data_IF_493541025975
#
_entry.id   IF_493541025975
#
_cell.length_a   1.000
_cell.length_b   1.000
_cell.length_c   1.000
_cell.angle_alpha   90.00
_cell.angle_beta   90.00
_cell.angle_gamma   90.00
#
_symmetry.space_group_name_H-M   'P 1'
#
loop_
_entity.id
_entity.type
_entity.pdbx_description
1 polymer ?
#
# COMPACT_ATOMS: atom_id res chain seq x y z
N UNK A 1 -0.22 18.66 -0.41
CA UNK A 1 0.46 17.11 -1.15
C UNK A 1 0.85 17.69 -1.72
N UNK A 2 2.34 17.52 -2.24
CA UNK A 2 3.04 17.63 -3.12
C UNK A 2 3.16 16.42 -4.34
N UNK A 3 2.75 16.41 -5.02
CA UNK A 3 2.56 14.86 -5.70
C UNK A 3 3.54 14.90 -6.31
N UNK A 4 4.36 14.27 -7.23
CA UNK A 4 5.24 13.96 -8.09
C UNK A 4 4.97 13.93 -9.23
N UNK A 5 4.64 14.56 -10.31
CA UNK A 5 4.65 14.87 -11.91
C UNK A 5 6.21 14.24 -12.70
N UNK A 6 5.68 14.52 -13.89
CA UNK A 6 7.07 13.79 -14.45
C UNK A 6 8.06 14.79 -14.55
N UNK A 7 8.04 16.20 -14.57
CA UNK A 7 9.21 17.00 -14.50
C UNK A 7 9.58 17.18 -13.09
N UNK A 8 8.95 17.00 -11.96
CA UNK A 8 9.45 16.68 -10.72
C UNK A 8 10.43 15.40 -10.63
N UNK A 9 9.74 14.10 -11.16
CA UNK A 9 10.98 12.99 -11.24
C UNK A 9 11.61 13.23 -11.92
N UNK A 10 11.93 13.69 -12.92
CA UNK A 10 13.36 14.42 -13.39
C UNK A 10 14.43 15.22 -12.98
N UNK A 11 13.87 15.47 -11.65
CA UNK A 11 14.22 16.64 -10.47
C UNK A 11 15.08 15.54 -9.50
N UNK A 12 14.38 14.94 -8.91
CA UNK A 12 14.35 13.72 -7.91
C UNK A 12 15.30 12.63 -8.29
N UNK A 13 15.36 12.28 -9.49
CA UNK A 13 16.23 11.17 -9.77
C UNK A 13 17.39 11.27 -10.95
N UNK A 14 18.45 10.61 -10.80
CA UNK A 14 19.75 11.30 -11.82
C UNK A 14 19.46 10.81 -13.76
N UNK A 15 18.34 9.55 -13.43
CA UNK A 15 17.87 9.32 -14.94
C UNK A 15 16.89 8.54 -14.65
N UNK A 16 16.50 8.72 -15.92
CA UNK A 16 14.93 7.94 -16.24
C UNK A 16 15.04 7.03 -17.00
N UNK A 17 14.27 5.88 -17.37
CA UNK A 17 14.15 4.84 -18.30
C UNK A 17 12.59 4.81 -18.29
N UNK A 18 12.43 4.97 -19.85
CA UNK A 18 11.03 4.58 -19.89
C UNK A 18 10.81 3.30 -21.35
N UNK A 19 12.24 2.87 -21.62
CA UNK A 19 12.59 1.54 -22.44
C UNK A 19 13.10 1.01 -21.30
N UNK A 20 12.76 -0.46 -20.88
CA UNK A 20 13.50 -0.95 -19.96
C UNK A 20 14.43 -1.57 -20.32
N UNK A 21 14.95 -1.73 -21.54
CA UNK A 21 16.05 -2.76 -22.39
C UNK A 21 17.08 -1.69 -22.34
N UNK A 22 17.10 -0.28 -22.20
CA UNK A 22 18.16 0.56 -21.94
C UNK A 22 18.77 0.69 -20.81
N UNK A 23 18.05 0.32 -19.23
CA UNK A 23 18.51 0.20 -18.27
C UNK A 23 19.94 -0.65 -17.81
N UNK A 24 20.89 -0.39 -17.48
CA UNK A 24 22.37 -1.25 -17.67
C UNK A 24 22.74 -1.35 -16.19
N UNK A 25 21.34 -2.40 -15.54
CA UNK A 25 21.09 -2.89 -14.32
C UNK A 25 22.60 -3.59 -14.11
N UNK A 26 23.37 -4.22 -14.22
CA UNK A 26 24.15 -4.81 -13.67
C UNK A 26 25.69 -3.75 -13.78
N UNK A 27 25.47 -2.63 -14.05
CA UNK A 27 26.05 -1.38 -13.39
C UNK A 27 25.52 -0.60 -12.16
N UNK A 28 24.68 -0.79 -11.46
CA UNK A 28 23.93 -0.25 -10.67
C UNK A 28 24.62 -0.67 -9.05
N UNK A 29 25.26 0.62 -8.51
CA UNK A 29 25.86 -0.45 -7.33
C UNK A 29 24.77 -0.42 -6.31
N UNK A 30 24.04 -1.92 -6.19
CA UNK A 30 23.17 -2.41 -5.21
C UNK A 30 23.77 -3.32 -4.41
N UNK A 31 23.23 -3.60 -3.43
CA UNK A 31 23.17 -4.88 -2.56
C UNK A 31 22.73 -5.66 -2.93
N UNK A 32 23.10 -7.14 -2.79
CA UNK A 32 22.74 -8.14 -3.12
C UNK A 32 20.72 -8.46 -2.47
N UNK A 33 20.75 -7.82 -1.33
CA UNK A 33 19.24 -7.67 -0.83
C UNK A 33 18.37 -6.56 -1.38
N UNK A 34 19.22 -5.89 -2.17
CA UNK A 34 18.49 -4.53 -2.86
C UNK A 34 17.87 -5.31 -4.16
N UNK A 35 19.10 -5.78 -4.98
CA UNK A 35 18.81 -6.33 -6.03
C UNK A 35 17.81 -7.83 -6.10
N UNK A 36 17.48 -8.08 -4.95
CA UNK A 36 16.34 -9.23 -4.67
C UNK A 36 15.13 -8.53 -4.60
N UNK A 37 14.99 -7.76 -4.09
CA UNK A 37 13.75 -6.61 -3.97
C UNK A 37 13.67 -5.90 -5.08
N UNK A 38 14.28 -5.70 -5.91
CA UNK A 38 14.44 -4.42 -6.92
C UNK A 38 13.16 -4.76 -8.33
N UNK A 39 12.60 -3.67 -8.03
CA UNK A 39 11.53 -3.58 -9.31
C UNK A 39 11.84 -4.10 -10.80
N UNK A 40 13.35 -3.78 -11.14
CA UNK A 40 14.00 -4.51 -12.23
C UNK A 40 13.68 -5.68 -12.68
N UNK A 41 13.08 -7.05 -11.28
CA UNK A 41 13.43 -7.93 -11.72
C UNK A 41 11.69 -8.21 -12.21
N UNK A 42 10.71 -7.43 -12.39
CA UNK A 42 9.52 -7.54 -13.15
C UNK A 42 9.64 -7.68 -14.58
N UNK A 43 11.20 -7.19 -15.00
CA UNK A 43 11.27 -7.17 -16.43
C UNK A 43 11.46 -8.65 -17.13
N UNK A 44 12.19 -9.73 -16.29
CA UNK A 44 12.53 -10.91 -16.22
C UNK A 44 11.34 -11.67 -16.77
N UNK A 45 9.83 -11.22 -16.65
CA UNK A 45 8.74 -11.81 -16.88
C UNK A 45 7.85 -11.32 -18.53
N UNK A 46 8.67 -10.23 -18.98
CA UNK A 46 8.39 -9.94 -20.53
C UNK A 46 7.51 -8.72 -20.06
N UNK A 47 6.67 -7.89 -20.96
CA UNK A 47 5.78 -6.79 -20.91
C UNK A 47 4.76 -6.40 -19.39
N UNK A 48 5.04 -5.62 -19.29
CA UNK A 48 5.12 -5.14 -18.18
C UNK A 48 3.33 -5.05 -17.55
N UNK A 49 2.74 -4.72 -19.18
CA UNK A 49 1.58 -4.24 -18.98
C UNK A 49 0.62 -5.60 -19.07
N UNK A 50 1.17 -6.63 -19.44
CA UNK A 50 0.65 -8.09 -19.53
C UNK A 50 0.92 -8.74 -18.14
N UNK A 51 1.66 -8.40 -17.88
CA UNK A 51 2.37 -9.06 -16.33
C UNK A 51 1.75 -8.00 -15.25
N UNK A 52 1.47 -7.11 -15.27
CA UNK A 52 1.06 -5.86 -13.60
C UNK A 52 -0.09 -5.58 -14.14
N UNK A 53 -0.56 -4.73 -15.25
CA UNK A 53 -1.77 -4.30 -15.43
C UNK A 53 -2.90 -5.34 -15.67
N UNK A 54 -2.98 -6.14 -16.73
CA UNK A 54 -3.71 -6.96 -16.98
C UNK A 54 -4.67 -7.54 -16.17
N UNK A 55 -4.31 -8.21 -14.92
CA UNK A 55 -4.95 -8.71 -13.71
C UNK A 55 -6.24 -7.82 -13.08
N UNK A 56 -5.74 -6.54 -13.40
CA UNK A 56 -6.99 -5.79 -12.92
C UNK A 56 -8.04 -5.85 -13.60
N UNK A 57 -8.00 -6.14 -15.28
CA UNK A 57 -9.09 -5.78 -16.31
C UNK A 57 -10.48 -6.41 -15.67
N UNK A 58 -10.55 -7.02 -14.81
CA UNK A 58 -11.88 -7.86 -14.01
C UNK A 58 -12.57 -7.37 -12.88
N UNK A 59 -11.35 -7.08 -12.11
CA UNK A 59 -11.78 -6.57 -10.96
C UNK A 59 -11.43 -5.66 -10.39
N UNK A 60 -10.75 -4.66 -11.21
CA UNK A 60 -10.73 -3.24 -10.58
C UNK A 60 -10.62 -2.85 -12.37
N UNK A 61 -11.60 -2.50 -12.63
CA UNK A 61 -11.70 -2.42 -14.62
C UNK A 61 -11.54 -0.79 -14.74
N UNK A 62 -11.86 -0.21 -13.58
CA UNK A 62 -11.93 1.44 -13.85
C UNK A 62 -10.22 1.86 -13.86
N UNK A 63 -9.55 1.76 -12.75
CA UNK A 63 -8.53 1.62 -12.82
C UNK A 63 -7.48 0.63 -13.72
N UNK A 64 -7.79 0.08 -14.32
CA UNK A 64 -7.51 -0.97 -15.33
C UNK A 64 -7.16 0.03 -16.73
N UNK A 65 -8.69 0.63 -16.75
CA UNK A 65 -8.59 1.83 -17.97
C UNK A 65 -7.53 3.50 -18.20
N UNK A 66 -7.13 3.89 -16.89
CA UNK A 66 -6.41 4.59 -16.62
C UNK A 66 -4.73 4.01 -16.49
N UNK A 67 -4.40 3.11 -15.63
CA UNK A 67 -3.44 2.35 -16.15
C UNK A 67 -2.80 1.92 -17.46
N UNK A 68 -3.76 1.42 -17.97
CA UNK A 68 -3.60 1.12 -19.47
C UNK A 68 -2.98 2.14 -20.66
N UNK A 69 -3.30 3.33 -19.71
CA UNK A 69 -2.59 4.55 -20.58
C UNK A 69 -1.61 5.17 -20.39
N UNK A 70 -1.08 4.68 -18.95
CA UNK A 70 0.18 4.82 -18.58
C UNK A 70 1.37 4.79 -19.34
N UNK A 71 2.58 5.22 -18.38
CA UNK A 71 3.97 4.96 -19.04
C UNK A 71 4.44 4.25 -17.97
N UNK A 72 4.68 3.08 -18.14
CA UNK A 72 5.91 2.59 -16.98
C UNK A 72 7.54 2.81 -16.89
N UNK A 73 7.90 3.82 -15.97
CA UNK A 73 9.24 4.03 -15.74
C UNK A 73 10.20 3.43 -14.80
N UNK A 74 11.68 2.87 -14.76
CA UNK A 74 12.27 2.86 -13.80
C UNK A 74 13.36 3.79 -13.36
N UNK A 75 13.23 4.48 -12.59
CA UNK A 75 14.06 5.88 -12.15
C UNK A 75 15.44 5.28 -11.17
N UNK A 76 16.65 6.10 -11.79
CA UNK A 76 17.56 5.81 -10.69
C UNK A 76 18.31 7.23 -10.18
N UNK A 77 18.54 7.03 -8.96
CA UNK A 77 19.84 7.88 -8.41
C UNK A 77 20.65 7.97 -7.64
N UNK A 78 21.94 7.98 -8.59
CA UNK A 78 23.49 7.73 -8.29
C UNK A 78 23.27 7.83 -7.02
N UNK A 79 23.92 6.97 -6.12
CA UNK A 79 24.51 7.38 -5.05
C UNK A 79 26.07 8.59 -5.22
N UNK A 80 26.57 9.03 -4.16
CA UNK A 80 27.64 9.95 -4.03
C UNK A 80 28.95 9.27 -3.69
N UNK A 81 28.64 8.22 -2.81
CA UNK A 81 29.62 7.47 -2.33
C UNK A 81 29.26 5.56 -1.89
N UNK A 82 29.28 5.34 -3.00
CA UNK A 82 29.69 3.71 -3.39
C UNK A 82 31.32 3.41 -2.57
N UNK A 83 30.70 2.41 -2.03
CA UNK A 83 29.54 1.13 -1.97
C UNK A 83 28.81 1.59 -0.56
N UNK A 84 29.27 2.44 0.04
CA UNK A 84 28.77 2.63 1.22
C UNK A 84 27.15 3.30 1.31
N UNK A 85 26.50 3.63 0.28
CA UNK A 85 25.30 3.95 0.03
C UNK A 85 25.05 3.40 -1.16
N UNK A 86 24.45 2.37 -1.41
CA UNK A 86 23.83 1.89 -2.64
C UNK A 86 23.30 3.01 -3.48
N UNK A 87 23.39 2.64 -5.11
CA UNK A 87 22.21 3.43 -5.97
C UNK A 87 20.50 3.33 -5.53
N UNK A 88 19.78 4.37 -5.36
CA UNK A 88 18.12 4.08 -5.55
C UNK A 88 17.76 4.10 -6.82
N UNK A 89 17.03 2.93 -6.99
CA UNK A 89 16.17 2.89 -7.80
C UNK A 89 14.40 2.87 -7.45
N UNK A 90 14.03 2.78 -8.61
CA UNK A 90 12.80 2.84 -8.27
C UNK A 90 11.91 2.13 -9.49
N UNK A 91 11.01 1.23 -9.48
CA UNK A 91 9.65 0.95 -10.32
C UNK A 91 8.63 1.84 -10.40
N UNK A 92 7.53 2.36 -11.48
CA UNK A 92 6.83 3.07 -11.58
C UNK A 92 5.90 3.62 -12.77
N UNK A 93 4.95 3.70 -12.87
CA UNK A 93 4.17 4.14 -13.68
C UNK A 93 3.22 5.44 -14.03
N UNK A 94 3.73 5.91 -14.89
CA UNK A 94 3.04 8.08 -14.86
C UNK A 94 1.75 7.07 -15.48
N UNK A 95 0.68 8.32 -14.72
CA UNK A 95 -0.98 8.11 -15.14
C UNK A 95 -1.16 9.72 -15.01
N UNK A 96 -1.65 10.13 -16.22
CA UNK A 96 -2.13 11.28 -16.13
C UNK A 96 -0.83 12.69 -15.56
N UNK A 97 0.42 12.34 -16.03
CA UNK A 97 1.12 13.33 -14.89
C UNK A 97 1.63 13.62 -13.77
N UNK A 98 1.25 12.40 -13.09
CA UNK A 98 1.29 11.48 -12.07
C UNK A 98 1.78 10.61 -11.67
N UNK A 99 3.20 10.25 -10.88
CA UNK A 99 3.88 9.04 -10.38
C UNK A 99 3.71 8.55 -9.60
N UNK A 100 3.24 7.15 -10.26
CA UNK A 100 2.68 5.82 -8.97
C UNK A 100 4.21 5.06 -9.00
N UNK A 101 4.63 4.71 -7.29
CA UNK A 101 4.93 2.81 -7.36
C UNK A 101 5.00 1.83 -7.39
N UNK A 102 5.55 0.60 -7.93
CA UNK A 102 5.04 -0.16 -7.95
C UNK A 102 6.42 -1.03 -7.16
N UNK A 103 6.45 -2.11 -6.05
CA UNK A 103 7.01 -2.15 -5.51
C UNK A 103 7.08 -4.00 -5.54
N UNK A 104 8.25 -4.71 -6.18
CA UNK A 104 8.40 -5.64 -6.09
C UNK A 104 8.29 -6.58 -4.80
N UNK A 105 8.06 -8.04 -4.93
CA UNK A 105 8.14 -8.52 -3.79
C UNK A 105 8.85 -10.20 -4.86
N UNK A 106 9.55 -10.75 -4.17
CA UNK A 106 10.41 -12.07 -4.68
C UNK A 106 9.31 -13.42 -4.70
N UNK A 107 8.67 -12.96 -3.35
CA UNK A 107 7.47 -14.09 -2.92
C UNK A 107 6.20 -13.53 -3.15
N UNK A 108 5.32 -13.15 -4.11
CA UNK A 108 4.47 -12.39 -4.50
C UNK A 108 2.96 -13.10 -3.97
N UNK A 109 2.10 -12.62 -3.95
CA UNK A 109 0.88 -13.49 -3.44
C UNK A 109 0.60 -14.75 -5.14
N UNK A 110 1.07 -14.66 -5.97
CA UNK A 110 0.70 -15.58 -7.53
C UNK A 110 1.85 -16.53 -7.23
N UNK A 111 2.77 -16.54 -6.73
CA UNK A 111 3.67 -17.79 -5.94
C UNK A 111 3.13 -18.37 -4.87
N UNK A 112 2.40 -17.63 -3.87
CA UNK A 112 1.98 -18.42 -2.70
C UNK A 112 0.54 -18.07 -2.56
N UNK A 113 -0.57 -18.18 -2.99
CA UNK A 113 -1.77 -17.94 -2.80
C UNK A 113 -2.71 -18.15 -1.19
N UNK A 114 -1.46 -18.66 -0.28
CA UNK A 114 -2.28 -18.82 1.03
C UNK A 114 -1.98 -17.49 1.89
N UNK A 115 -0.76 -16.63 1.50
CA UNK A 115 -0.38 -15.16 1.79
C UNK A 115 -1.55 -14.45 2.14
N UNK A 116 -1.45 -13.82 2.90
CA UNK A 116 -2.82 -12.70 3.32
C UNK A 116 -3.83 -12.84 3.47
N UNK A 117 -4.48 -13.85 4.05
CA UNK A 117 -5.65 -14.85 4.23
C UNK A 117 -6.75 -13.21 4.60
N UNK A 118 -6.58 -12.72 4.95
CA UNK A 118 -7.21 -11.40 5.61
C UNK A 118 -7.81 -10.42 4.35
N UNK A 119 -6.87 -10.08 3.47
CA UNK A 119 -7.08 -9.29 2.20
C UNK A 119 -8.32 -10.11 1.12
N UNK A 120 -9.60 -9.10 1.16
CA UNK A 120 -10.22 -9.76 -0.15
C UNK A 120 -9.63 -10.07 -1.69
N UNK A 121 -9.88 -11.32 -2.21
CA UNK A 121 -9.28 -12.02 -2.85
C UNK A 121 -9.22 -11.30 -4.36
N UNK A 122 -10.47 -9.96 -4.48
CA UNK A 122 -9.94 -8.79 -5.92
C UNK A 122 -8.90 -8.17 -5.63
N UNK A 123 -8.86 -7.64 -4.60
CA UNK A 123 -7.38 -7.22 -4.52
C UNK A 123 -5.55 -7.48 -4.70
N UNK A 124 -6.27 -9.23 -4.04
CA UNK A 124 -4.65 -9.83 -3.93
C UNK A 124 -4.49 -10.21 -5.61
N UNK A 125 -5.78 -10.24 -6.15
CA UNK A 125 -5.63 -10.72 -7.37
C UNK A 125 -5.53 -9.77 -8.69
N UNK A 126 -5.31 -8.54 -8.57
CA UNK A 126 -5.12 -7.31 -8.89
C UNK A 126 -4.41 -6.80 -8.39
N UNK A 127 -4.26 -5.50 -7.75
CA UNK A 127 -3.15 -4.77 -6.90
C UNK A 127 -1.78 -5.37 -6.60
N UNK A 128 -1.86 -6.66 -5.89
CA UNK A 128 -1.29 -7.40 -4.81
C UNK A 128 -0.80 -8.77 -5.76
N UNK A 129 -0.80 -8.84 -7.00
CA UNK A 129 -0.94 -10.25 -7.78
C UNK A 129 0.51 -10.62 -7.47
N UNK A 130 1.05 -9.22 -8.15
CA UNK A 130 2.63 -9.67 -8.44
C UNK A 130 3.36 -8.66 -7.92
N UNK A 131 3.07 -7.96 -7.02
CA UNK A 131 3.50 -6.75 -6.31
C UNK A 131 3.40 -6.52 -5.01
N UNK A 132 4.19 -5.79 -4.35
CA UNK A 132 3.90 -5.55 -2.71
C UNK A 132 3.16 -4.90 -2.36
N UNK A 133 3.50 -3.64 -2.95
CA UNK A 133 2.89 -2.58 -2.62
C UNK A 133 2.44 -1.46 -3.92
N UNK A 134 1.92 -0.41 -3.65
CA UNK A 134 1.25 0.61 -4.66
C UNK A 134 1.44 1.59 -3.64
N UNK A 135 2.03 3.01 -4.52
CA UNK A 135 1.69 4.47 -3.48
C UNK A 135 2.17 5.69 -4.96
N UNK A 136 1.30 6.52 -4.37
CA UNK A 136 1.33 8.01 -5.19
C UNK A 136 2.73 8.48 -4.52
N UNK A 137 3.43 8.89 -5.92
CA UNK A 137 4.53 9.73 -5.15
C UNK A 137 4.80 10.86 -4.71
N UNK A 138 5.43 10.98 -3.62
CA UNK A 138 5.81 12.27 -3.05
C UNK A 138 6.99 13.08 -3.25
N UNK A 139 7.08 14.12 -2.60
CA UNK A 139 8.39 14.81 -2.69
C UNK A 139 9.26 13.99 -1.46
N UNK A 140 8.48 13.79 -0.32
CA UNK A 140 8.96 13.02 0.40
C UNK A 140 9.59 11.56 0.58
N UNK A 141 10.42 11.04 1.81
CA UNK A 141 10.91 10.08 1.49
C UNK A 141 9.32 8.86 1.91
N UNK A 142 8.86 7.70 1.22
CA UNK A 142 8.22 6.58 0.97
C UNK A 142 7.92 6.21 3.05
N UNK A 143 7.04 6.63 3.45
CA UNK A 143 6.64 5.71 4.68
C UNK A 143 6.43 4.51 4.36
N UNK A 144 7.45 4.08 5.40
CA UNK A 144 7.49 2.23 5.52
C UNK A 144 6.47 1.49 6.34
N UNK A 145 5.46 2.48 7.45
CA UNK A 145 4.28 2.38 7.80
C UNK A 145 2.50 2.20 6.71
N UNK A 146 3.03 3.11 5.64
CA UNK A 146 1.40 3.18 5.36
C UNK A 146 1.54 3.37 3.65
N UNK A 147 0.41 3.13 3.06
CA UNK A 147 0.80 3.54 1.58
C UNK A 147 -0.58 3.89 1.02
N UNK A 148 -0.42 5.14 0.52
CA UNK A 148 -1.91 6.06 -0.37
C UNK A 148 -2.84 4.69 -1.32
N UNK A 149 -2.20 3.75 -1.81
CA UNK A 149 -2.68 2.48 -2.61
C UNK A 149 -2.44 1.06 -2.03
N UNK A 150 -3.17 0.16 -2.21
CA UNK A 150 -3.55 -1.10 -1.75
C UNK A 150 -1.36 -1.93 -1.09
N UNK A 151 -1.24 -2.45 -0.60
CA UNK A 151 -0.17 -2.85 0.11
C UNK A 151 0.11 -4.35 1.01
N UNK A 152 0.74 -5.00 0.71
CA UNK A 152 1.10 -6.06 1.83
C UNK A 152 2.19 -5.76 3.23
N UNK A 153 2.45 -4.73 2.99
CA UNK A 153 3.24 -4.26 4.47
C UNK A 153 2.02 -4.14 5.81
N UNK A 154 1.40 -4.25 5.51
CA UNK A 154 -0.05 -4.47 6.63
C UNK A 154 0.33 -4.31 8.14
N UNK A 155 0.66 -2.42 8.59
CA UNK A 155 1.09 -2.54 9.95
C UNK A 155 -0.14 -1.74 10.75
N UNK A 156 0.35 -2.62 11.73
CA UNK A 156 -0.58 -2.79 12.56
C UNK A 156 -1.31 -1.51 12.72
N UNK A 157 -2.50 -1.64 13.67
CA UNK A 157 -3.29 -0.21 13.95
C UNK A 157 -2.90 0.76 14.60
N UNK A 158 -2.21 0.43 15.79
CA UNK A 158 -1.47 1.27 16.69
C UNK A 158 -0.33 1.58 15.99
N UNK A 159 0.49 1.27 14.99
CA UNK A 159 1.77 1.92 14.23
C UNK A 159 1.17 3.11 13.32
N UNK A 160 -0.34 3.15 13.06
CA UNK A 160 -0.87 4.22 11.83
C UNK A 160 -1.38 5.41 12.27
N UNK A 161 -2.28 4.96 14.11
CA UNK A 161 -2.74 5.61 15.09
C UNK A 161 -2.60 6.29 15.90
N UNK A 162 -2.17 7.94 15.86
CA UNK A 162 -1.01 8.35 16.84
C UNK A 162 -2.38 8.35 18.20
N UNK A 163 -1.55 7.74 19.42
CA UNK A 163 -2.56 8.16 20.62
C UNK A 163 -2.86 6.36 20.58
N UNK A 164 -2.82 5.47 19.78
CA UNK A 164 -3.78 4.52 20.64
C UNK A 164 -3.24 3.93 21.61
N UNK A 165 -1.65 3.78 21.81
CA UNK A 165 -1.41 2.79 23.10
C UNK A 165 -0.77 4.12 24.23
N UNK A 166 -0.96 3.57 25.34
CA UNK A 166 0.28 3.92 26.40
C UNK A 166 1.58 3.78 26.09
N UNK A 167 2.56 4.61 27.17
CA UNK A 167 4.14 4.47 27.22
C UNK A 167 4.56 3.17 27.02
N UNK A 168 3.93 1.99 27.78
CA UNK A 168 4.40 0.77 27.52
C UNK A 168 4.05 0.12 26.63
N UNK A 169 3.28 0.74 25.50
CA UNK A 169 3.10 -0.40 24.23
C UNK A 169 1.57 -0.95 24.64
N UNK A 170 0.85 -1.02 25.35
CA UNK A 170 -0.08 -1.34 25.48
C UNK A 170 -1.72 0.03 24.65
N UNK A 171 -2.48 -1.05 23.56
CA UNK A 171 -3.48 -0.46 23.40
C UNK A 171 -4.44 -0.25 24.75
N UNK A 172 -4.61 1.38 24.55
CA UNK A 172 -5.42 2.29 25.43
C UNK A 172 -7.13 1.34 25.92
N UNK A 173 -7.52 1.16 27.23
CA UNK A 173 -8.32 0.49 27.77
C UNK A 173 -9.86 0.71 26.66
N UNK A 174 -10.05 2.23 26.49
CA UNK A 174 -11.17 2.72 25.68
C UNK A 174 -11.41 2.04 24.24
N UNK A 175 -10.30 1.94 23.61
CA UNK A 175 -9.86 1.42 22.39
C UNK A 175 -10.37 -0.11 22.15
N UNK A 176 -9.72 -1.27 23.46
CA UNK A 176 -10.01 -2.51 23.55
C UNK A 176 -11.05 -2.66 23.43
N UNK A 177 -12.04 -2.00 24.81
CA UNK A 177 -13.09 -2.03 25.18
C UNK A 177 -13.87 -2.13 24.04
N UNK A 178 -14.07 -1.16 23.30
CA UNK A 178 -14.74 -0.98 21.46
C UNK A 178 -14.47 -1.77 20.83
N UNK A 179 -13.57 -2.24 20.12
CA UNK A 179 -12.96 -3.11 19.67
C UNK A 179 -13.28 -4.51 19.71
N UNK A 180 -13.31 -4.97 21.00
CA UNK A 180 -14.20 -6.06 21.28
C UNK A 180 -15.54 -6.42 21.27
N UNK A 181 -16.16 -5.33 21.90
CA UNK A 181 -17.69 -5.16 21.96
C UNK A 181 -17.85 -5.25 20.52
N UNK A 182 -17.58 -4.48 19.32
CA UNK A 182 -17.51 -4.18 18.32
C UNK A 182 -17.40 -5.42 17.18
N UNK A 183 -16.54 -6.33 17.38
CA UNK A 183 -16.16 -7.41 16.94
C UNK A 183 -16.40 -8.74 17.48
N UNK A 184 -17.12 -8.68 18.91
CA UNK A 184 -17.22 -9.81 19.89
C UNK A 184 -16.01 -11.02 19.45
N UNK A 185 -14.79 -10.32 20.09
CA UNK A 185 -14.03 -10.95 20.06
C UNK A 185 -12.31 -10.49 20.05
N UNK A 186 -11.46 -11.17 20.96
CA UNK A 186 -10.80 -10.44 22.07
C UNK A 186 -9.89 -9.75 20.79
N UNK A 187 -9.12 -8.39 21.53
CA UNK A 187 -8.16 -7.59 20.40
C UNK A 187 -7.07 -7.87 20.66
N UNK A 188 -5.79 -7.99 19.82
CA UNK A 188 -4.81 -7.81 20.38
C UNK A 188 -3.97 -6.51 20.67
N UNK A 189 -3.55 -6.67 21.98
CA UNK A 189 -3.84 -5.48 22.49
C UNK A 189 -1.78 -4.71 22.57
N UNK A 190 -0.83 -5.76 22.29
CA UNK A 190 0.42 -5.39 22.15
C UNK A 190 1.24 -6.45 21.62
N UNK A 191 2.30 -5.87 20.98
CA UNK A 191 2.72 -6.84 20.11
C UNK A 191 4.54 -7.11 20.16
N UNK A 192 5.48 -7.00 21.52
CA UNK A 192 6.37 -7.14 21.59
C UNK A 192 6.56 -8.25 22.92
N UNK A 193 5.45 -8.68 23.34
CA UNK A 193 5.46 -9.81 24.53
C UNK A 193 4.68 -11.05 23.79
N UNK A 194 5.12 -12.48 24.47
CA UNK A 194 4.12 -13.34 24.09
C UNK A 194 2.73 -13.60 24.34
N UNK A 195 2.31 -12.52 25.26
CA UNK A 195 1.10 -13.07 25.73
C UNK A 195 -0.42 -12.58 24.61
N UNK A 196 -0.11 -12.36 23.82
CA UNK A 196 -1.18 -11.42 22.27
C UNK A 196 -0.28 -12.22 21.10
N UNK A 197 0.33 -13.51 21.04
CA UNK A 197 1.14 -13.99 19.76
C UNK A 197 -0.10 -15.21 19.28
N UNK A 198 -1.06 -15.34 20.23
CA UNK A 198 -2.74 -16.51 19.69
C UNK A 198 -3.07 -15.88 18.46
N UNK A 199 -3.12 -16.14 17.20
CA UNK A 199 -4.01 -16.00 16.24
C UNK A 199 -5.01 -16.26 16.11
N UNK A 200 -5.45 -17.38 17.12
CA UNK A 200 -7.07 -17.77 17.10
C UNK A 200 -7.32 -17.20 18.45
N UNK A 201 -7.02 -16.42 19.17
CA UNK A 201 -7.16 -15.69 20.51
C UNK A 201 -7.75 -14.59 20.21
N UNK A 202 -6.56 -13.80 19.98
CA UNK A 202 -6.99 -12.43 18.82
C UNK A 202 -6.30 -11.61 17.77
N UNK A 203 -7.82 -11.14 17.41
CA UNK A 203 -7.45 -10.11 16.06
C UNK A 203 -6.74 -9.46 15.96
N UNK A 204 -6.75 -9.23 14.99
CA UNK A 204 -5.95 -7.46 14.88
C UNK A 204 -6.36 -7.17 13.48
N UNK A 205 -6.06 -5.77 13.47
CA UNK A 205 -6.62 -4.86 12.35
C UNK A 205 -5.50 -3.86 11.57
N UNK A 206 -5.33 -4.22 10.12
CA UNK A 206 -3.44 -4.29 9.86
C UNK A 206 -4.57 -3.45 8.76
N UNK A 207 -2.81 -2.38 8.34
CA UNK A 207 -3.54 -1.13 7.59
C UNK A 207 -3.12 -1.65 5.68
N UNK A 208 -4.42 -1.57 5.04
CA UNK A 208 -4.50 -1.95 3.58
C UNK A 208 -3.96 -0.73 2.93
N UNK A 209 -4.32 0.50 3.23
CA UNK A 209 -4.20 1.60 2.43
C UNK A 209 -4.32 2.83 3.54
N UNK A 210 -3.66 3.94 3.29
CA UNK A 210 -4.15 5.00 4.13
C UNK A 210 -3.89 6.41 3.27
N UNK A 211 -5.18 7.16 3.23
CA UNK A 211 -5.28 8.50 1.86
C UNK A 211 -4.43 9.00 2.50
N UNK A 212 -3.73 9.66 3.58
CA UNK A 212 -3.34 10.55 4.20
C UNK A 212 -1.71 10.67 3.63
N UNK A 213 -1.22 12.44 3.42
CA UNK A 213 0.10 12.35 2.44
C UNK A 213 1.27 11.58 3.67
N UNK A 214 2.11 10.84 2.89
CA UNK A 214 3.51 10.10 3.82
C UNK A 214 3.64 10.33 4.82
N UNK A 215 3.83 12.18 5.45
CA UNK A 215 4.36 12.53 6.28
C UNK A 215 2.85 12.69 7.52
N UNK A 216 1.96 12.74 7.14
CA UNK A 216 0.55 13.36 7.89
C UNK A 216 0.54 12.20 8.40
N UNK A 217 0.25 13.04 10.32
CA UNK A 217 -0.73 11.48 10.88
C UNK A 217 -1.71 12.24 11.52
N UNK A 218 -1.68 13.44 11.34
CA UNK A 218 -3.20 14.43 11.11
C UNK A 218 -4.59 13.38 11.75
N UNK A 219 -5.44 13.65 12.19
CA UNK A 219 -7.02 13.39 12.30
C UNK A 219 -7.93 14.02 11.26
N UNK A 220 -7.29 12.88 9.58
CA UNK A 220 -7.99 13.48 8.66
C UNK A 220 -7.97 12.00 7.86
N UNK A 221 -8.24 12.22 6.18
CA UNK A 221 -8.55 10.59 5.92
C UNK A 221 -9.34 9.76 6.07
N UNK A 222 -8.87 8.76 5.58
CA UNK A 222 -9.52 7.56 5.32
C UNK A 222 -8.58 6.64 5.31
N UNK A 223 -8.83 5.43 6.67
CA UNK A 223 -7.61 4.50 6.46
C UNK A 223 -8.30 3.34 6.49
N UNK A 224 -8.29 2.10 5.65
CA UNK A 224 -8.45 1.22 5.28
C UNK A 224 -8.12 -0.11 6.14
N UNK A 225 -8.55 -0.44 6.52
CA UNK A 225 -8.14 -1.81 7.87
C UNK A 225 -8.34 -3.11 7.23
N UNK A 226 -7.45 -4.48 7.07
CA UNK A 226 -8.36 -5.58 6.47
C UNK A 226 -8.05 -6.56 8.42
N UNK A 227 -8.84 -7.77 8.34
CA UNK A 227 -8.69 -7.94 10.09
C UNK A 227 -8.65 -9.17 9.65
N UNK A 228 -7.75 -9.74 10.52
CA UNK A 228 -7.22 -11.29 10.52
C UNK A 228 -8.85 -12.64 11.55
N UNK A 229 -9.72 -11.61 12.02
CA UNK A 229 -10.92 -12.01 12.09
C UNK A 229 -11.88 -12.67 11.39
N UNK A 230 -12.00 -14.04 11.74
CA UNK A 230 -13.38 -14.88 11.56
C UNK A 230 -12.64 -15.46 9.73
N UNK A 231 -11.44 -14.98 9.09
CA UNK A 231 -11.45 -15.16 7.57
C UNK A 231 -12.16 -14.33 6.90
N UNK A 232 -13.46 -13.65 7.52
CA UNK A 232 -14.31 -13.37 6.33
C UNK A 232 -13.91 -12.02 5.32
N UNK A 233 -12.74 -11.95 4.76
CA UNK A 233 -11.72 -10.25 3.80
C UNK A 233 -12.66 -9.36 3.94
N UNK A 234 -13.09 -9.02 5.24
CA UNK A 234 -13.73 -7.76 5.26
C UNK A 234 -12.75 -6.60 5.59
N UNK A 235 -13.12 -5.45 4.84
CA UNK A 235 -12.32 -4.17 4.97
C UNK A 235 -13.41 -3.32 5.52
N UNK A 236 -12.41 -2.57 6.78
CA UNK A 236 -12.95 -1.49 8.04
C UNK A 236 -12.57 -0.07 7.47
N UNK A 237 -12.97 0.47 7.73
CA UNK A 237 -12.56 2.08 7.19
C UNK A 237 -12.39 2.55 8.32
N UNK A 238 -11.32 3.33 8.88
CA UNK A 238 -11.59 4.68 10.13
C UNK A 238 -11.52 5.87 9.49
N UNK A 239 -12.50 6.56 9.64
CA UNK A 239 -12.12 8.21 8.94
C UNK A 239 -11.52 8.52 10.09
N UNK A 240 -11.02 9.88 9.63
CA UNK A 240 -10.22 10.83 10.57
C UNK A 240 -9.23 9.71 12.00
N UNK A 241 -8.51 8.71 11.51
CA UNK A 241 -7.96 8.44 12.21
C UNK A 241 -8.70 8.40 13.47
N UNK A 242 -9.92 7.85 13.79
CA UNK A 242 -10.82 7.66 14.90
C UNK A 242 -11.75 6.47 14.50
N UNK A 243 -11.03 5.82 15.49
CA UNK A 243 -10.78 4.20 15.63
C UNK A 243 -12.58 4.05 16.09
N UNK A 244 -13.04 4.71 17.05
CA UNK A 244 -14.23 4.64 17.29
C UNK A 244 -15.25 4.98 16.63
N UNK A 245 -15.28 5.41 15.26
CA UNK A 245 -16.28 5.42 14.40
C UNK A 245 -15.71 4.48 13.01
N UNK A 246 -14.96 3.58 13.49
CA UNK A 246 -14.90 2.33 12.49
C UNK A 246 -16.29 1.71 11.78
N UNK A 247 -16.15 1.98 10.58
CA UNK A 247 -17.16 1.28 10.06
C UNK A 247 -16.88 0.14 8.97
N UNK A 248 -17.17 -0.65 8.11
CA UNK A 248 -17.24 -1.43 7.24
C UNK A 248 -17.84 -1.38 6.12
N UNK A 249 -16.48 -1.48 5.27
CA UNK A 249 -16.89 -1.08 3.91
C UNK A 249 -17.95 -2.51 3.19
N UNK A 250 -18.79 -2.12 2.32
CA UNK A 250 -19.99 -3.15 2.22
C UNK A 250 -19.38 -3.60 0.11
N UNK A 251 -19.01 -2.39 -0.38
CA UNK A 251 -18.08 -3.27 -1.58
C UNK A 251 -16.77 -2.75 -1.60
N UNK A 252 -15.64 -2.93 -0.90
CA UNK A 252 -14.27 -2.90 -0.99
C UNK A 252 -13.98 -3.05 -2.02
N UNK A 253 -13.78 -3.72 -3.18
CA UNK A 253 -13.52 -3.93 -4.13
C UNK A 253 -13.52 -2.72 -5.23
N UNK A 254 -15.03 -1.84 -5.15
CA UNK A 254 -15.60 -0.96 -5.80
C UNK A 254 -15.12 0.21 -5.43
N UNK A 255 -14.72 0.20 -4.02
CA UNK A 255 -14.72 1.63 -3.21
C UNK A 255 -13.50 2.17 -3.58
N UNK A 256 -12.32 0.71 -3.40
CA UNK A 256 -10.88 1.01 -4.15
C UNK A 256 -10.61 1.25 -5.13
N UNK A 257 -11.68 0.66 -6.15
CA UNK A 257 -11.33 1.09 -7.51
C UNK A 257 -11.45 2.39 -8.10
N UNK A 258 -12.65 3.02 -7.11
CA UNK A 258 -13.35 3.89 -7.57
C UNK A 258 -12.43 5.31 -7.09
N UNK A 259 -12.20 4.81 -6.22
CA UNK A 259 -10.60 5.53 -5.13
C UNK A 259 -9.42 5.81 -6.13
N UNK A 260 -8.77 4.95 -6.05
CA UNK A 260 -7.54 5.02 -7.14
C UNK A 260 -8.18 5.85 -8.47
N UNK A 261 -9.46 5.57 -9.15
CA UNK A 261 -9.57 6.14 -10.14
C UNK A 261 -9.67 8.21 -10.23
N UNK A 262 -10.12 8.10 -8.77
CA UNK A 262 -10.25 9.38 -8.22
C UNK A 262 -8.83 10.29 -8.19
N UNK A 263 -7.51 9.32 -7.69
CA UNK A 263 -6.01 9.33 -7.84
C UNK A 263 -5.64 9.90 -9.46
N UNK A 264 -6.23 8.84 -10.27
CA UNK A 264 -5.38 8.66 -11.40
C UNK A 264 -5.96 9.90 -12.39
N UNK A 265 -7.48 9.73 -12.16
CA UNK A 265 -7.47 11.02 -12.91
C UNK A 265 -7.48 13.05 -12.34
N UNK A 266 -6.56 13.05 -11.17
CA UNK A 266 -6.62 13.89 -10.66
C UNK A 266 -7.66 14.54 -10.06
N UNK A 267 -8.47 13.80 -10.01
CA UNK A 267 -9.78 14.56 -9.48
C UNK A 267 -9.73 15.58 -8.04
N UNK A 268 -10.18 16.48 -7.91
CA UNK A 268 -10.13 17.71 -6.85
C UNK A 268 -11.16 17.18 -5.37
N UNK A 269 -10.49 17.43 -4.28
CA UNK A 269 -10.66 16.75 -3.32
C UNK A 269 -11.01 15.94 -2.93
N UNK A 270 -10.88 15.40 -1.37
CA UNK A 270 -10.48 14.20 -1.03
C UNK A 270 -11.78 12.62 -1.64
N UNK A 271 -11.89 11.81 -1.80
CA UNK A 271 -12.33 10.60 -2.21
C UNK A 271 -12.99 10.26 -0.55
N UNK A 272 -14.56 10.71 -0.76
CA UNK A 272 -15.48 9.98 -0.01
C UNK A 272 -15.68 8.22 0.18
N UNK A 273 -15.51 7.94 1.32
CA UNK A 273 -15.32 6.69 1.65
C UNK A 273 -16.68 5.86 1.91
N UNK A 274 -17.34 7.03 2.83
CA UNK A 274 -18.17 6.77 3.08
C UNK A 274 -19.80 6.42 2.62
N UNK A 275 -19.54 6.66 0.86
CA UNK A 275 -20.78 6.25 0.04
C UNK A 275 -21.32 4.54 0.01
N UNK A 276 -19.29 3.75 0.66
CA UNK A 276 -19.69 2.52 0.71
C UNK A 276 -19.41 2.13 1.98
N UNK A 277 -19.87 3.04 3.22
CA UNK A 277 -19.59 2.42 4.75
C UNK A 277 -20.83 2.09 5.53
N UNK A 278 -20.94 1.17 5.77
CA UNK A 278 -22.04 0.74 6.70
C UNK A 278 -21.45 0.17 8.20
N UNK A 279 -22.87 0.32 9.10
CA UNK A 279 -22.48 -0.37 10.40
C UNK A 279 -22.53 -1.83 10.06
N UNK A 280 -21.57 -2.10 11.24
CA UNK A 280 -21.61 -3.59 11.81
C UNK A 280 -21.27 -4.04 13.30
#
# INVERSE_FOLDING_TARGET
MNFVNEQELHKLFTTIYYDMNNIPYESLSLTELDKEFDGYNFFKYGDLFEYIIVPFKETQPLSYEYLMQGRFFYAVKKSTQPPLEPDLTQLGILVNDRCYFVDYAPYPYSKNNKKYPAIPLAILNSWLYRSKRWDIMEYTIHNVYKSTLPSTTLMPLHSVIAGFEDKKGYALPKYVDFLEAKFNHSFRQEYDTDDFLDDEKYFELRCLLDTRPNESWDKSGFQLFVSSHNQERNVYLVLQADVLKIKKLSNPVEAIDHYATHLFAKKEGEFDFMQYAEDF
#
